data_IF_839896797276
#
_entry.id   IF_839896797276
#
_cell.length_a   1.000
_cell.length_b   1.000
_cell.length_c   1.000
_cell.angle_alpha   90.00
_cell.angle_beta   90.00
_cell.angle_gamma   90.00
#
_symmetry.space_group_name_H-M   'P 1'
#
loop_
_entity.id
_entity.type
_entity.pdbx_description
1 polymer ?
#
# COMPACT_ATOMS: atom_id res chain seq x y z
N UNK A 1 -13.23 -14.53 17.34
CA UNK A 1 -13.56 -13.90 16.18
C UNK A 1 -12.87 -12.68 16.76
N UNK A 2 -12.11 -11.61 15.32
CA UNK A 2 -11.62 -10.16 16.08
C UNK A 2 -12.83 -9.39 16.31
N UNK A 3 -14.17 -9.61 15.67
CA UNK A 3 -14.96 -9.17 15.91
C UNK A 3 -15.54 -9.06 17.16
N UNK A 4 -15.51 -10.25 18.05
CA UNK A 4 -15.85 -10.52 19.43
C UNK A 4 -14.79 -9.61 20.27
N UNK A 5 -13.51 -9.32 19.89
CA UNK A 5 -12.55 -8.72 20.57
C UNK A 5 -12.95 -7.23 20.26
N UNK A 6 -13.12 -6.95 19.43
CA UNK A 6 -13.74 -5.54 19.17
C UNK A 6 -15.19 -5.15 20.02
N UNK A 7 -16.27 -5.90 19.95
CA UNK A 7 -17.19 -6.08 21.09
C UNK A 7 -16.74 -5.93 22.38
N UNK A 8 -15.99 -6.98 22.71
CA UNK A 8 -15.23 -6.39 24.25
C UNK A 8 -14.58 -5.67 24.05
N UNK A 9 -13.70 -4.95 23.63
CA UNK A 9 -12.90 -3.37 24.02
C UNK A 9 -14.03 -2.11 24.30
N UNK A 10 -14.50 -1.90 25.49
CA UNK A 10 -14.66 -0.68 26.15
C UNK A 10 -14.16 0.43 24.95
N UNK A 11 -15.56 1.12 24.66
CA UNK A 11 -15.50 2.23 23.74
C UNK A 11 -14.46 3.39 24.56
N UNK A 12 -13.17 3.89 23.73
CA UNK A 12 -12.03 4.32 23.89
C UNK A 12 -10.95 3.69 23.91
N UNK A 13 -11.52 1.82 24.31
CA UNK A 13 -10.47 1.46 24.39
C UNK A 13 -9.36 0.82 23.65
N UNK A 14 -8.04 0.36 23.57
CA UNK A 14 -7.63 -0.13 22.52
C UNK A 14 -7.35 -1.72 22.88
N UNK A 15 -7.77 -2.10 21.32
CA UNK A 15 -7.44 -3.62 20.97
C UNK A 15 -6.33 -3.68 20.26
N UNK A 16 -5.05 -4.79 21.02
CA UNK A 16 -3.83 -4.46 20.61
C UNK A 16 -3.94 -5.82 19.94
N UNK A 17 -4.35 -6.44 18.31
CA UNK A 17 -3.76 -7.39 17.84
C UNK A 17 -2.56 -8.10 18.43
N UNK A 18 -2.54 -9.33 17.60
CA UNK A 18 -1.10 -10.11 17.89
C UNK A 18 -0.77 -10.57 16.19
N UNK A 19 0.72 -10.02 15.78
CA UNK A 19 0.88 -10.65 14.36
C UNK A 19 0.26 -12.07 14.18
N UNK A 20 -0.28 -11.82 12.54
CA UNK A 20 -0.95 -12.88 11.72
C UNK A 20 -2.50 -12.39 11.36
N UNK A 21 -3.08 -13.30 10.44
CA UNK A 21 -4.61 -12.85 9.72
C UNK A 21 -5.68 -12.94 10.40
N UNK A 22 -6.42 -12.16 10.08
CA UNK A 22 -7.57 -12.01 10.90
C UNK A 22 -8.72 -11.64 9.65
N UNK A 23 -9.65 -12.44 9.56
CA UNK A 23 -10.94 -12.49 8.36
C UNK A 23 -11.72 -11.72 8.72
N UNK A 24 -12.49 -10.89 7.59
CA UNK A 24 -13.13 -10.37 8.16
C UNK A 24 -14.27 -9.98 7.36
N UNK A 25 -15.68 -9.58 7.09
CA UNK A 25 -15.93 -8.55 7.19
C UNK A 25 -15.55 -7.81 8.65
N UNK A 26 -15.49 -6.74 8.82
CA UNK A 26 -15.40 -5.81 10.49
C UNK A 26 -15.87 -4.60 10.36
N UNK A 27 -16.65 -4.34 11.65
CA UNK A 27 -17.55 -3.49 11.70
C UNK A 27 -16.73 -2.27 13.11
N UNK A 28 -16.53 -1.16 12.83
CA UNK A 28 -15.72 -0.62 14.07
C UNK A 28 -17.17 0.53 14.52
N UNK A 29 -17.76 0.47 15.21
CA UNK A 29 -19.54 1.00 15.19
C UNK A 29 -18.84 1.77 16.66
N UNK A 30 -17.77 1.93 17.29
CA UNK A 30 -17.52 3.00 18.23
C UNK A 30 -15.91 3.68 18.08
N UNK A 31 -15.96 4.32 18.97
CA UNK A 31 -14.21 4.97 19.35
C UNK A 31 -13.52 4.00 19.84
N UNK A 32 -12.53 3.34 19.20
CA UNK A 32 -11.53 3.02 19.31
C UNK A 32 -10.46 2.47 18.79
N UNK A 33 -8.96 2.03 19.50
CA UNK A 33 -7.77 2.04 18.77
C UNK A 33 -7.63 0.18 18.83
N UNK A 34 -7.32 0.07 17.50
CA UNK A 34 -7.20 -1.05 16.81
C UNK A 34 -5.27 -0.77 16.42
N UNK A 35 -4.64 -1.70 17.57
CA UNK A 35 -3.23 -1.57 17.07
C UNK A 35 -2.63 -2.98 16.30
N UNK A 36 -2.38 -2.67 15.56
CA UNK A 36 -2.52 -4.20 14.35
C UNK A 36 -1.19 -5.13 14.36
N UNK A 37 -0.01 -4.29 14.78
CA UNK A 37 1.34 -4.69 15.21
C UNK A 37 1.53 -5.86 13.82
N UNK A 38 1.22 -5.19 12.55
CA UNK A 38 1.82 -5.73 11.61
C UNK A 38 0.50 -6.73 11.11
N UNK A 39 -0.38 -7.21 11.75
CA UNK A 39 -1.81 -7.81 11.40
C UNK A 39 -2.33 -7.98 9.84
N UNK A 40 -2.92 -8.78 9.49
CA UNK A 40 -3.60 -8.60 8.11
C UNK A 40 -5.14 -8.71 8.15
N UNK A 41 -5.89 -8.13 7.83
CA UNK A 41 -7.72 -8.14 7.76
C UNK A 41 -7.89 -8.26 6.44
N UNK A 42 -8.67 -9.39 6.46
CA UNK A 42 -8.31 -9.21 5.44
C UNK A 42 -10.36 -10.36 4.37
N UNK A 43 -10.74 -10.20 3.55
CA UNK A 43 -11.99 -11.14 2.93
C UNK A 43 -11.62 -11.76 1.43
N UNK A 44 -12.60 -12.29 1.39
CA UNK A 44 -12.49 -12.62 -0.48
C UNK A 44 -12.89 -10.93 -1.29
N UNK A 45 -14.36 -10.74 -0.47
CA UNK A 45 -15.16 -9.29 -0.97
C UNK A 45 -15.21 -8.19 -0.21
N UNK A 46 -14.98 -7.51 -0.36
CA UNK A 46 -14.85 -6.05 0.23
C UNK A 46 -16.70 -5.67 1.03
N UNK A 47 -16.68 -4.39 1.64
CA UNK A 47 -15.84 -3.97 2.21
C UNK A 47 -15.33 -5.17 3.27
N UNK A 48 -13.63 -4.77 3.55
CA UNK A 48 -13.56 -5.96 4.49
C UNK A 48 -12.99 -5.25 5.95
N UNK A 49 -12.86 -3.53 6.44
CA UNK A 49 -13.56 -2.53 7.30
C UNK A 49 -13.82 -1.84 7.18
N UNK A 50 -15.47 -1.69 7.76
CA UNK A 50 -15.72 -0.62 7.75
C UNK A 50 -15.93 0.56 9.30
N UNK A 51 -15.63 1.42 8.52
CA UNK A 51 -15.69 2.62 9.64
C UNK A 51 -16.87 3.31 10.40
N UNK A 52 -17.68 3.07 10.80
CA UNK A 52 -18.96 3.31 10.83
C UNK A 52 -19.33 4.74 12.86
N UNK A 53 -17.66 4.64 13.06
CA UNK A 53 -17.56 5.35 14.34
C UNK A 53 -16.47 6.52 14.51
N UNK A 54 -17.33 7.92 14.78
CA UNK A 54 -16.26 8.52 15.14
C UNK A 54 -14.92 8.14 16.14
N UNK A 55 -13.73 8.98 16.13
CA UNK A 55 -12.90 8.84 17.49
C UNK A 55 -11.80 7.21 17.02
N UNK A 56 -12.18 6.85 15.45
CA UNK A 56 -11.36 5.92 15.52
C UNK A 56 -10.56 5.60 15.03
N UNK A 57 -9.24 4.79 15.47
CA UNK A 57 -7.91 4.87 15.29
C UNK A 57 -7.46 3.47 14.88
N UNK A 58 -6.61 3.40 13.52
CA UNK A 58 -6.07 2.16 13.04
C UNK A 58 -4.42 2.42 12.91
N UNK A 59 -3.73 1.59 13.69
CA UNK A 59 -2.23 1.42 13.55
C UNK A 59 -1.61 0.13 12.88
N UNK A 60 -0.69 0.70 12.44
CA UNK A 60 -0.03 -0.65 12.08
C UNK A 60 -0.60 -1.85 11.56
N UNK A 61 -1.48 -1.79 10.18
CA UNK A 61 -2.38 -2.86 9.70
C UNK A 61 -2.32 -2.85 8.33
N UNK A 62 -2.54 -4.35 7.83
CA UNK A 62 -3.02 -4.01 6.12
C UNK A 62 -4.13 -4.41 6.28
N UNK A 63 -4.78 -4.32 5.20
CA UNK A 63 -5.99 -4.72 5.01
C UNK A 63 -6.57 -5.08 3.43
N UNK A 64 -6.94 -6.61 3.31
CA UNK A 64 -6.98 -6.82 2.25
C UNK A 64 -8.16 -7.39 1.20
N UNK A 65 -8.65 -6.93 0.06
CA UNK A 65 -9.48 -7.33 -0.77
C UNK A 65 -8.77 -8.49 -0.89
N UNK A 66 -8.93 -9.89 -0.90
CA UNK A 66 -8.00 -10.87 -1.69
C UNK A 66 -8.25 -11.39 -3.05
N UNK A 67 -9.63 -11.78 -3.44
CA UNK A 67 -10.51 -12.24 -4.29
C UNK A 67 -11.86 -11.35 -4.59
N UNK A 68 -11.67 -10.33 -4.93
CA UNK A 68 -12.95 -9.71 -5.18
C UNK A 68 -13.99 -10.11 -6.32
N UNK A 69 -14.87 -10.16 -6.71
CA UNK A 69 -15.81 -10.40 -7.32
C UNK A 69 -15.87 -9.68 -8.46
N UNK A 70 -15.46 -10.16 -9.84
CA UNK A 70 -15.82 -8.56 -10.83
C UNK A 70 -16.76 -8.63 -10.77
N UNK A 71 -17.23 -6.96 -11.24
CA UNK A 71 -18.50 -6.38 -11.49
C UNK A 71 -19.49 -5.70 -10.50
N UNK A 72 -19.35 -6.61 -9.54
CA UNK A 72 -20.11 -6.44 -8.14
C UNK A 72 -19.25 -5.29 -7.54
N UNK A 73 -19.98 -4.42 -7.37
CA UNK A 73 -20.02 -2.86 -6.69
C UNK A 73 -20.19 -3.40 -5.58
N UNK A 74 -18.51 -2.37 -4.84
CA UNK A 74 -17.81 -2.62 -3.57
C UNK A 74 -17.16 -3.65 -2.90
N UNK A 75 -16.89 -4.76 -4.09
CA UNK A 75 -16.27 -6.16 -3.60
C UNK A 75 -15.14 -5.59 -3.38
N UNK A 76 -14.38 -5.23 -4.49
CA UNK A 76 -12.94 -4.62 -4.14
C UNK A 76 -12.84 -3.77 -3.05
N UNK A 77 -13.63 -3.39 -2.16
CA UNK A 77 -13.28 -2.53 -1.05
C UNK A 77 -12.67 -3.44 0.26
N UNK A 78 -11.41 -2.15 0.58
CA UNK A 78 -10.78 -3.14 1.47
C UNK A 78 -11.13 -2.28 2.62
N UNK A 79 -10.64 -0.93 2.79
CA UNK A 79 -11.79 -0.16 3.73
C UNK A 79 -12.59 0.66 3.36
N UNK A 80 -13.95 0.91 4.05
CA UNK A 80 -15.16 1.85 4.08
C UNK A 80 -15.52 3.12 5.10
N UNK A 81 -15.08 4.18 4.64
CA UNK A 81 -15.11 4.82 5.63
C UNK A 81 -16.41 5.44 5.57
N UNK A 82 -17.95 5.46 7.00
CA UNK A 82 -19.01 6.46 7.04
C UNK A 82 -18.76 8.04 6.79
N UNK A 83 -18.89 8.61 5.94
CA UNK A 83 -19.15 9.99 5.89
C UNK A 83 -19.54 10.53 7.43
N UNK A 84 -18.42 11.72 7.96
CA UNK A 84 -18.98 12.55 9.23
C UNK A 84 -17.63 11.17 10.28
N UNK A 85 -17.32 10.50 10.34
CA UNK A 85 -16.41 10.14 11.07
C UNK A 85 -15.01 10.01 11.03
N UNK A 86 -14.44 10.24 9.79
CA UNK A 86 -12.58 11.12 10.03
C UNK A 86 -11.94 10.02 11.29
N UNK A 87 -11.61 8.42 10.56
CA UNK A 87 -10.55 8.29 11.68
C UNK A 87 -9.60 8.67 11.45
N UNK A 88 -8.38 7.88 12.56
CA UNK A 88 -6.83 8.43 12.57
C UNK A 88 -6.42 7.68 11.70
N UNK A 89 -5.43 7.47 10.77
CA UNK A 89 -4.62 6.14 10.19
C UNK A 89 -3.52 6.48 10.26
N UNK A 90 -2.53 5.78 10.74
CA UNK A 90 -1.23 5.43 10.90
C UNK A 90 -0.29 4.47 10.34
N UNK A 91 0.03 4.29 9.23
CA UNK A 91 1.07 3.10 9.09
C UNK A 91 0.15 1.81 8.38
N UNK A 92 -1.20 2.49 7.72
CA UNK A 92 -2.28 1.13 7.40
C UNK A 92 -1.93 0.92 5.72
N UNK A 93 -1.68 -0.61 5.24
CA UNK A 93 -1.49 -0.61 4.27
C UNK A 93 -3.02 -1.48 3.87
N UNK A 94 -3.38 -0.90 2.45
CA UNK A 94 -4.32 -1.62 1.41
C UNK A 94 -4.22 -2.50 0.36
N UNK A 95 -5.30 -3.67 0.21
CA UNK A 95 -5.19 -3.61 -1.44
C UNK A 95 -6.25 -3.96 -1.40
N UNK A 96 -7.08 -3.31 -2.58
CA UNK A 96 -8.33 -2.78 -2.58
C UNK A 96 -8.43 -1.04 -2.72
N UNK A 97 -9.71 -1.06 -2.83
CA UNK A 97 -10.69 0.08 -3.07
C UNK A 97 -10.94 0.98 -1.33
N UNK A 98 -10.32 2.64 -1.52
CA UNK A 98 -10.80 2.76 -0.59
C UNK A 98 -11.84 3.96 -0.40
N UNK A 99 -13.19 3.69 0.31
CA UNK A 99 -14.68 4.84 0.00
C UNK A 99 -14.32 5.93 1.57
N UNK A 100 -15.12 6.67 1.05
CA UNK A 100 -15.51 7.37 2.17
C UNK A 100 -14.21 8.38 2.57
N UNK A 101 -12.86 8.89 2.38
CA UNK A 101 -12.14 9.47 2.55
C UNK A 101 -11.65 10.13 1.31
N UNK A 102 -12.02 11.45 1.16
CA UNK A 102 -11.95 12.03 0.11
C UNK A 102 -10.75 12.39 -0.50
N UNK A 103 -9.08 12.61 0.67
CA UNK A 103 -7.72 12.72 0.45
C UNK A 103 -7.47 11.32 -0.04
N UNK A 104 -7.81 10.10 0.04
CA UNK A 104 -7.29 8.73 -1.12
C UNK A 104 -7.88 8.60 -2.06
N UNK A 105 -9.36 8.74 -1.76
CA UNK A 105 -10.69 8.03 -2.90
C UNK A 105 -10.41 8.31 -4.36
N UNK A 106 -10.28 7.22 -4.94
CA UNK A 106 -10.39 7.89 -6.56
C UNK A 106 -9.66 6.56 -6.88
N UNK A 107 -9.59 6.77 -8.54
CA UNK A 107 -8.55 5.78 -9.30
C UNK A 107 -7.14 5.85 -9.17
N UNK A 108 -6.87 4.41 -8.63
CA UNK A 108 -4.92 4.47 -8.71
C UNK A 108 -4.99 3.66 -9.84
N UNK A 109 -3.55 4.41 -10.67
CA UNK A 109 -3.48 3.59 -11.71
C UNK A 109 -2.10 3.46 -11.64
N UNK A 110 -1.40 2.41 -10.95
CA UNK A 110 -0.11 2.02 -10.37
C UNK A 110 0.09 0.27 -11.28
N UNK A 111 1.43 0.20 -11.88
CA UNK A 111 1.66 -0.83 -12.01
C UNK A 111 1.25 -2.25 -11.24
N UNK A 112 0.94 -3.67 -11.86
CA UNK A 112 0.70 -4.33 -10.67
C UNK A 112 2.08 -4.60 -10.11
N UNK A 113 3.00 -4.53 -10.80
CA UNK A 113 4.74 -4.90 -10.53
C UNK A 113 5.64 -3.58 -10.98
N UNK A 114 7.12 -3.42 -10.52
CA UNK A 114 7.82 -2.87 -10.54
C UNK A 114 9.12 -3.77 -11.16
N UNK A 115 9.09 -4.41 -12.48
CA UNK A 115 10.05 -5.39 -12.71
C UNK A 115 11.28 -4.50 -13.03
N UNK A 116 12.64 -4.52 -12.87
CA UNK A 116 13.69 -3.65 -12.90
C UNK A 116 14.32 -4.53 -14.07
N UNK A 117 14.16 -5.83 -14.18
CA UNK A 117 14.62 -6.87 -15.02
C UNK A 117 16.12 -7.37 -14.34
N UNK A 118 16.87 -7.63 -15.35
CA UNK A 118 19.01 -7.19 -15.05
C UNK A 118 19.48 -6.23 -14.98
N UNK A 119 19.96 -5.24 -14.60
CA UNK A 119 20.55 -4.33 -14.22
C UNK A 119 22.57 -3.66 -13.77
N UNK A 120 22.60 -3.11 -14.64
CA UNK A 120 24.10 -3.38 -14.08
C UNK A 120 25.07 -2.82 -12.37
N UNK A 121 25.47 -3.32 -11.80
CA UNK A 121 26.33 -3.66 -10.63
C UNK A 121 26.54 -2.23 -10.50
N UNK A 122 26.90 -1.73 -9.02
CA UNK A 122 27.40 -0.66 -8.29
C UNK A 122 27.43 0.82 -9.57
N UNK A 123 26.93 0.64 -10.61
CA UNK A 123 26.34 2.05 -10.74
C UNK A 123 24.95 2.30 -11.17
N UNK A 124 24.59 3.46 -11.19
CA UNK A 124 22.89 4.42 -11.13
C UNK A 124 22.70 3.46 -12.64
N UNK A 125 21.32 3.15 -12.32
CA UNK A 125 20.35 2.55 -13.20
C UNK A 125 18.78 3.35 -13.05
N UNK A 126 18.67 3.66 -14.39
CA UNK A 126 17.52 4.57 -14.43
C UNK A 126 15.72 3.52 -15.15
N UNK A 127 14.97 4.34 -14.28
CA UNK A 127 13.48 3.50 -14.94
C UNK A 127 12.49 4.29 -15.11
N UNK A 128 11.84 4.57 -16.01
CA UNK A 128 10.71 5.07 -16.34
C UNK A 128 9.79 4.62 -16.37
N UNK A 129 8.55 4.77 -15.41
CA UNK A 129 7.01 4.33 -15.06
C UNK A 129 5.96 5.48 -15.36
N UNK A 130 4.48 4.87 -15.73
CA UNK A 130 3.66 6.11 -15.62
C UNK A 130 2.70 5.76 -14.77
N UNK A 131 2.38 6.87 -14.15
CA UNK A 131 1.43 6.27 -12.60
C UNK A 131 0.50 7.36 -12.75
N UNK A 132 -0.73 7.24 -11.94
CA UNK A 132 -1.56 8.08 -11.80
C UNK A 132 -2.21 7.96 -10.33
N UNK A 133 -2.14 8.76 -9.44
CA UNK A 133 -2.26 9.53 -7.83
C UNK A 133 -3.70 10.07 -7.64
N UNK A 134 -4.85 9.43 -7.03
CA UNK A 134 -5.54 10.49 -6.91
C UNK A 134 -5.21 11.99 -5.99
N UNK A 135 -4.45 11.67 -5.28
CA UNK A 135 -3.85 12.51 -3.89
C UNK A 135 -3.00 12.83 -4.05
N UNK A 136 -1.99 13.73 -3.79
CA UNK A 136 -0.72 13.90 -3.11
C UNK A 136 -0.04 12.70 -2.46
N UNK A 137 0.81 11.94 -2.77
CA UNK A 137 1.47 10.93 -1.71
C UNK A 137 3.30 11.30 -1.88
N UNK A 138 4.09 10.45 -1.09
CA UNK A 138 5.23 10.20 -0.86
C UNK A 138 5.72 9.21 -1.33
N UNK A 139 6.62 8.51 -1.94
CA UNK A 139 7.12 7.09 -1.89
C UNK A 139 8.28 7.19 -1.67
N UNK A 140 8.34 5.80 -0.76
CA UNK A 140 8.88 4.73 0.47
C UNK A 140 9.34 4.16 -0.47
N UNK A 141 10.53 3.26 -0.37
CA UNK A 141 10.93 1.73 -0.55
C UNK A 141 11.47 1.19 0.82
N UNK A 142 11.14 -0.29 0.69
CA UNK A 142 12.24 -1.03 1.80
C UNK A 142 13.38 -1.24 1.21
N UNK A 143 13.63 -1.01 -0.01
CA UNK A 143 14.84 -1.84 -0.77
C UNK A 143 15.58 -0.80 -1.04
N UNK A 144 17.05 -0.96 0.10
CA UNK A 144 18.23 -0.42 -0.08
C UNK A 144 19.12 0.11 -1.27
N UNK A 145 19.62 1.14 -1.94
CA UNK A 145 19.97 1.36 -2.61
C UNK A 145 18.55 2.10 -3.72
N UNK A 146 17.18 1.87 -3.51
CA UNK A 146 16.01 2.23 -4.61
C UNK A 146 15.80 3.79 -4.12
N UNK A 147 15.67 4.68 -4.87
CA UNK A 147 15.38 5.98 -5.07
C UNK A 147 14.36 6.62 -5.86
N UNK A 148 13.75 7.44 -5.59
CA UNK A 148 12.61 7.99 -6.84
C UNK A 148 12.88 9.28 -7.47
N UNK A 149 12.43 9.94 -7.89
CA UNK A 149 12.26 11.39 -9.07
C UNK A 149 10.99 11.55 -9.67
N UNK A 150 10.58 12.01 -9.59
CA UNK A 150 10.59 13.01 -7.98
C UNK A 150 10.08 12.24 -6.90
N UNK A 151 10.19 12.50 -5.35
CA UNK A 151 10.02 11.79 -4.11
C UNK A 151 8.33 11.63 -3.62
N UNK A 152 8.11 12.79 -4.15
CA UNK A 152 6.58 13.19 -3.83
C UNK A 152 5.42 13.39 -5.11
N UNK A 153 4.34 12.95 -5.25
CA UNK A 153 3.87 13.34 -6.50
C UNK A 153 2.68 14.19 -6.01
N UNK A 154 2.48 14.99 -6.50
CA UNK A 154 0.76 15.56 -6.71
C UNK A 154 -0.23 14.86 -6.95
N UNK A 155 -1.51 15.05 -6.91
CA UNK A 155 -2.23 14.54 -7.62
C UNK A 155 -2.37 14.53 -9.00
N UNK A 156 -2.53 13.76 -9.92
CA UNK A 156 -2.62 13.23 -11.36
C UNK A 156 -1.42 12.15 -11.89
N UNK A 157 -1.60 12.84 -13.22
CA UNK A 157 -0.85 11.43 -14.01
C UNK A 157 0.75 11.85 -13.85
N UNK A 158 1.56 11.27 -13.90
CA UNK A 158 2.98 11.55 -13.65
C UNK A 158 4.35 10.10 -14.32
N UNK A 159 5.05 10.70 -14.96
CA UNK A 159 6.34 9.58 -15.14
C UNK A 159 7.46 9.91 -13.83
N UNK A 160 7.26 8.71 -13.10
CA UNK A 160 8.07 8.26 -12.29
C UNK A 160 9.10 8.09 -12.62
N UNK A 161 10.49 8.76 -12.58
CA UNK A 161 11.96 7.77 -12.75
C UNK A 161 12.48 6.93 -11.46
N UNK A 162 12.70 5.98 -11.14
CA UNK A 162 13.56 4.95 -10.28
C UNK A 162 14.53 5.01 -10.76
N UNK A 163 15.47 5.34 -9.58
CA UNK A 163 16.91 4.99 -9.28
C UNK A 163 17.38 3.91 -8.69
N UNK A 164 18.33 3.02 -9.08
CA UNK A 164 18.70 1.98 -8.56
C UNK A 164 20.67 2.01 -8.07
N UNK A 165 20.94 2.09 -7.51
CA UNK A 165 22.48 2.69 -7.78
C UNK A 165 23.09 1.71 -5.79
N UNK A 166 24.41 1.62 -6.06
CA UNK A 166 24.92 1.07 -4.80
C UNK A 166 24.98 -0.54 -4.60
N UNK A 167 24.25 -1.12 -5.66
CA UNK A 167 23.60 -2.52 -5.28
C UNK A 167 25.11 -3.10 -5.71
N UNK A 168 25.65 -4.28 -5.38
CA UNK A 168 26.52 -5.16 -5.57
C UNK A 168 26.35 -6.17 -6.80
N UNK A 169 27.58 -6.92 -7.41
CA UNK A 169 27.07 -7.83 -8.20
C UNK A 169 26.82 -8.81 -8.10
N UNK A 170 25.52 -9.87 -8.61
CA UNK A 170 25.00 -11.02 -8.24
C UNK A 170 23.91 -10.59 -7.35
N UNK A 171 23.49 -9.48 -7.33
CA UNK A 171 22.23 -9.40 -6.29
C UNK A 171 20.67 -9.25 -6.73
N UNK A 172 20.12 -10.15 -6.08
CA UNK A 172 18.83 -9.65 -6.25
C UNK A 172 18.05 -9.11 -5.51
N UNK A 173 17.12 -7.67 -5.80
CA UNK A 173 16.67 -7.11 -5.57
C UNK A 173 15.12 -7.37 -5.54
N UNK A 174 14.55 -7.71 -4.01
CA UNK A 174 13.14 -8.29 -3.66
C UNK A 174 12.48 -6.72 -2.99
N UNK A 175 11.44 -6.29 -3.08
CA UNK A 175 10.70 -5.56 -1.96
C UNK A 175 9.61 -4.90 -2.29
N UNK A 176 9.27 -4.17 -1.53
CA UNK A 176 7.57 -2.48 -1.58
C UNK A 176 8.32 -1.24 -2.10
N UNK A 177 7.74 -0.71 -3.31
CA UNK A 177 7.50 0.25 -3.20
C UNK A 177 6.11 1.03 -2.70
N UNK A 178 6.15 1.76 -1.83
CA UNK A 178 4.92 2.67 -1.01
C UNK A 178 4.26 3.83 -1.53
N UNK A 179 3.30 4.27 -1.74
CA UNK A 179 2.54 5.15 -1.89
C UNK A 179 1.88 5.38 -0.93
N UNK A 180 2.54 7.13 0.25
CA UNK A 180 1.58 6.87 1.07
C UNK A 180 1.48 7.81 1.15
N UNK A 181 0.23 8.39 1.44
CA UNK A 181 -0.96 9.75 1.60
C UNK A 181 -1.84 9.33 2.88
N UNK A 182 -2.05 10.47 3.82
CA UNK A 182 -2.89 10.52 4.68
C UNK A 182 -3.01 9.20 5.66
N UNK A 183 -1.63 8.75 6.33
CA UNK A 183 -1.57 7.62 6.95
C UNK A 183 -1.60 6.72 6.32
N UNK A 184 -2.15 5.98 4.91
CA UNK A 184 -2.60 4.75 4.61
C UNK A 184 -1.56 4.87 2.95
N UNK A 185 -0.97 3.76 2.83
CA UNK A 185 -0.02 3.14 1.91
C UNK A 185 -0.59 2.57 0.69
N UNK A 186 -0.22 2.46 -0.35
CA UNK A 186 -0.37 1.44 -1.67
C UNK A 186 0.79 1.01 -2.09
N UNK A 187 0.85 -0.44 -2.00
CA UNK A 187 2.30 -1.70 -1.96
C UNK A 187 2.02 -1.79 -3.26
N UNK A 188 3.29 -1.44 -4.00
CA UNK A 188 3.61 -2.25 -5.00
C UNK A 188 5.29 -2.89 -5.20
N UNK A 189 4.55 -4.61 -5.46
CA UNK A 189 5.89 -5.52 -5.64
C UNK A 189 7.47 -4.43 -6.25
N UNK A 190 8.05 -4.56 -5.90
CA UNK A 190 9.77 -4.23 -6.94
C UNK A 190 10.45 -5.37 -7.15
N UNK A 191 10.83 -5.91 -7.83
CA UNK A 191 12.18 -7.11 -8.44
C UNK A 191 13.28 -6.04 -9.76
N UNK A 192 13.85 -6.75 -9.52
CA UNK A 192 15.12 -7.27 -10.02
C UNK A 192 16.48 -7.90 -10.03
N UNK A 193 17.40 -7.95 -10.88
CA UNK A 193 18.49 -8.49 -10.37
C UNK A 193 19.92 -7.65 -10.80
N UNK A 194 21.21 -7.19 -10.05
CA UNK A 194 22.01 -7.10 -10.83
C UNK A 194 23.22 -8.06 -11.47
N UNK A 195 23.49 -8.01 -12.62
CA UNK A 195 24.69 -8.41 -13.41
C UNK A 195 25.60 -9.00 -12.69
N UNK A 196 26.50 -9.96 -13.18
CA UNK A 196 27.56 -11.00 -12.39
C UNK A 196 29.01 -9.90 -13.10
N UNK A 197 28.64 -8.99 -13.85
CA UNK A 197 29.89 -8.63 -14.09
C UNK A 197 29.61 -7.19 -14.51
N UNK A 198 30.99 -6.65 -15.10
CA UNK A 198 30.56 -4.82 -15.44
C UNK A 198 29.35 -4.93 -16.62
N UNK A 199 28.72 -4.33 -16.65
CA UNK A 199 28.06 -3.56 -17.23
C UNK A 199 27.83 -2.07 -17.47
N UNK A 200 27.23 -1.56 -18.95
CA UNK A 200 26.75 -0.47 -19.07
C UNK A 200 25.60 -0.35 -18.37
N UNK A 201 25.25 1.22 -17.87
CA UNK A 201 24.13 1.31 -16.82
C UNK A 201 22.31 1.55 -17.51
N UNK A 202 21.57 1.14 -16.97
CA UNK A 202 20.23 1.09 -18.00
C UNK A 202 19.58 2.11 -17.91
N UNK A 203 19.11 2.43 -18.80
CA UNK A 203 18.20 3.74 -18.94
C UNK A 203 16.81 2.94 -19.18
N UNK A 204 16.03 2.41 -18.95
CA UNK A 204 14.78 1.52 -19.58
C UNK A 204 13.27 2.48 -18.95
N UNK A 205 12.28 1.67 -19.77
CA UNK A 205 10.88 1.77 -19.21
C UNK A 205 10.30 0.46 -19.01
N UNK A 206 9.28 0.73 -17.24
CA UNK A 206 8.73 -0.31 -17.27
C UNK A 206 7.59 -0.79 -17.81
N UNK A 207 6.98 -1.42 -18.47
CA UNK A 207 5.54 -1.19 -18.83
C UNK A 207 4.66 -1.27 -17.90
N UNK A 208 3.96 -0.68 -17.56
CA UNK A 208 2.44 -1.01 -16.97
C UNK A 208 1.69 -1.79 -17.99
N UNK A 209 2.03 -3.12 -17.36
CA UNK A 209 0.75 -3.59 -17.67
C UNK A 209 -0.76 -3.93 -16.46
N UNK A 210 -1.37 -3.44 -17.17
CA UNK A 210 -2.38 -3.66 -16.62
C UNK A 210 -3.25 -4.47 -16.36
#
# INVERSE_FOLDING_TARGET
>A
MMQDQIAQTPPGGILKLTPGEYRGPIVLDKAITIQGQGAVVWAHNGPVIIISSTGVTLSDLDIEATAPDEGIAGSKVALKVIPGTQPRLENVRTRGDIEGIAAIEGNWRLPQSLDLGEFAPRIRNSYKVQVEVPSACELKSSVAGVSFVPPRLPSGSHELEIHVENVGADTFLAGIVEFQSGGIARAVALSGRSARGEREAVCGRILSVN
#
